data_IF_274236491936
#
_entry.id   IF_274236491936
#
_cell.length_a   1.000
_cell.length_b   1.000
_cell.length_c   1.000
_cell.angle_alpha   90.00
_cell.angle_beta   90.00
_cell.angle_gamma   90.00
#
_symmetry.space_group_name_H-M   'P 1'
#
loop_
_entity.id
_entity.type
_entity.pdbx_description
1 polymer ?
#
# COMPACT_ATOMS: atom_id res chain seq x y z
N UNK A 1 2.78 -35.41 8.93
CA UNK A 1 3.74 -35.59 7.84
C UNK A 1 3.49 -37.45 7.62
N UNK A 2 4.06 -38.19 8.65
CA UNK A 2 4.39 -39.63 7.90
C UNK A 2 3.38 -40.31 7.82
N UNK A 3 2.12 -39.96 8.48
CA UNK A 3 0.48 -40.49 7.42
C UNK A 3 0.77 -40.52 6.01
N UNK A 4 0.79 -39.05 5.67
CA UNK A 4 0.89 -38.63 3.97
C UNK A 4 2.25 -39.46 3.43
N UNK A 5 3.56 -39.56 3.64
CA UNK A 5 4.57 -40.49 3.30
C UNK A 5 4.28 -41.40 2.93
N UNK A 6 3.12 -42.35 4.09
CA UNK A 6 3.45 -43.56 4.40
C UNK A 6 2.14 -44.19 3.18
N UNK A 7 1.39 -43.39 2.84
CA UNK A 7 0.05 -43.60 2.08
C UNK A 7 0.63 -43.00 0.46
N UNK A 8 1.35 -42.36 0.21
CA UNK A 8 1.96 -41.58 -0.87
C UNK A 8 3.14 -42.95 -1.52
N UNK A 9 3.89 -43.39 -0.38
CA UNK A 9 4.40 -45.28 -0.81
C UNK A 9 3.74 -46.56 -1.18
N UNK A 10 2.49 -46.03 -1.02
CA UNK A 10 1.48 -46.55 -1.40
C UNK A 10 0.71 -46.70 -2.48
N UNK A 11 1.38 -45.94 -3.33
CA UNK A 11 0.40 -45.28 -4.63
C UNK A 11 -1.05 -45.04 -4.15
N UNK A 12 -1.22 -44.78 -2.72
CA UNK A 12 -2.06 -43.83 -2.86
C UNK A 12 -2.28 -42.22 -2.78
N UNK A 13 -2.27 -41.51 -4.14
CA UNK A 13 -1.67 -40.79 -4.26
C UNK A 13 -2.79 -39.38 -3.89
N UNK A 14 -3.95 -39.88 -4.07
CA UNK A 14 -5.35 -39.02 -3.61
C UNK A 14 -5.28 -39.00 -2.07
N UNK A 15 -5.32 -40.03 -1.33
CA UNK A 15 -5.41 -40.16 -0.08
C UNK A 15 -3.92 -39.03 0.61
N UNK A 16 -3.08 -39.58 0.20
CA UNK A 16 -1.71 -39.03 0.78
C UNK A 16 -1.87 -37.64 -0.11
N UNK A 17 -2.41 -36.56 -0.85
CA UNK A 17 -2.33 -35.67 -1.08
C UNK A 17 -3.78 -35.04 0.10
N UNK A 18 -4.82 -35.32 0.55
CA UNK A 18 -5.22 -35.23 1.27
C UNK A 18 -4.77 -35.22 2.72
N UNK A 19 -4.13 -36.43 3.43
CA UNK A 19 -2.94 -36.15 4.17
C UNK A 19 -2.03 -35.09 4.07
N UNK A 20 -1.37 -34.58 3.46
CA UNK A 20 -0.27 -33.87 3.26
C UNK A 20 -1.39 -32.43 3.49
N UNK A 21 -2.59 -32.10 3.33
CA UNK A 21 -2.37 -31.05 2.98
C UNK A 21 -3.52 -30.84 4.57
N UNK A 22 -3.99 -31.93 5.31
CA UNK A 22 -4.28 -32.29 7.01
C UNK A 22 -2.99 -31.37 7.67
N UNK A 23 -2.20 -31.62 7.63
CA UNK A 23 -1.04 -31.82 8.00
C UNK A 23 -0.04 -30.63 8.10
N UNK A 24 -0.47 -29.94 6.54
CA UNK A 24 -0.23 -28.04 6.44
C UNK A 24 -1.13 -27.76 7.28
N UNK A 25 -2.64 -27.71 7.15
CA UNK A 25 -3.66 -27.09 8.13
C UNK A 25 -3.07 -27.18 9.70
N UNK A 26 -2.74 -28.39 10.08
CA UNK A 26 -2.34 -28.42 11.42
C UNK A 26 -1.27 -27.45 11.55
N UNK A 27 -0.51 -27.75 10.54
CA UNK A 27 0.78 -26.73 11.38
C UNK A 27 0.52 -25.31 11.54
N UNK A 28 0.10 -24.63 10.41
CA UNK A 28 -0.52 -23.85 9.87
C UNK A 28 -1.56 -22.98 11.55
N UNK A 29 -1.90 -23.96 11.76
CA UNK A 29 -2.98 -23.62 12.89
C UNK A 29 -1.79 -23.72 14.56
N UNK A 30 -1.03 -24.64 14.36
CA UNK A 30 0.25 -24.79 15.27
C UNK A 30 1.16 -23.85 15.56
N UNK A 31 1.37 -22.84 14.61
CA UNK A 31 2.38 -21.82 14.58
C UNK A 31 1.38 -20.07 14.98
N UNK A 32 0.09 -20.80 14.51
CA UNK A 32 -0.63 -19.54 14.96
C UNK A 32 -1.11 -19.30 16.22
N UNK A 33 -0.77 -20.43 17.12
CA UNK A 33 -0.54 -20.41 18.67
C UNK A 33 0.36 -19.42 18.81
N UNK A 34 1.54 -19.11 18.58
CA UNK A 34 2.64 -18.37 19.09
C UNK A 34 2.37 -16.83 18.04
N UNK A 35 1.33 -16.52 17.69
CA UNK A 35 1.11 -15.22 16.90
C UNK A 35 0.95 -14.48 17.86
N UNK A 36 1.91 -13.45 17.94
CA UNK A 36 1.56 -12.00 19.31
C UNK A 36 0.11 -11.36 18.59
N UNK A 37 -0.67 -10.58 19.28
CA UNK A 37 -2.08 -10.36 19.48
C UNK A 37 -2.08 -9.36 17.71
N UNK A 38 -1.03 -8.54 17.60
CA UNK A 38 -1.32 -7.80 16.26
C UNK A 38 -0.99 -8.92 15.43
N UNK A 39 -0.23 -9.25 15.10
CA UNK A 39 -0.21 -10.38 13.85
C UNK A 39 -1.44 -11.31 13.78
N UNK A 40 -1.96 -11.35 15.04
CA UNK A 40 -3.54 -12.27 15.07
C UNK A 40 -4.40 -11.00 14.60
N UNK A 41 -4.55 -10.07 14.67
CA UNK A 41 -5.31 -9.08 14.23
C UNK A 41 -5.43 -9.41 12.40
N UNK A 42 -3.94 -9.17 12.14
CA UNK A 42 -3.77 -8.76 10.44
C UNK A 42 -3.81 -10.10 9.61
N UNK A 43 -3.90 -11.32 10.21
CA UNK A 43 -4.04 -12.46 9.73
C UNK A 43 -5.76 -12.67 9.75
N UNK A 44 -6.78 -12.19 10.92
CA UNK A 44 -8.02 -12.23 11.13
C UNK A 44 -8.60 -11.10 10.18
N UNK A 45 -7.85 -10.30 9.56
CA UNK A 45 -8.59 -9.17 8.89
C UNK A 45 -8.26 -9.49 7.50
N UNK A 46 -7.94 -10.11 7.39
CA UNK A 46 -7.08 -11.01 5.85
C UNK A 46 -7.87 -11.66 5.13
N UNK A 47 -7.89 -13.05 6.30
CA UNK A 47 -8.99 -13.82 6.42
C UNK A 47 -10.71 -13.55 6.04
N UNK A 48 -10.78 -12.11 6.65
CA UNK A 48 -12.25 -11.68 6.90
C UNK A 48 -12.15 -11.15 5.24
N UNK A 49 -11.21 -10.11 4.36
CA UNK A 49 -11.50 -9.61 3.59
C UNK A 49 -11.84 -10.93 2.06
N UNK A 50 -11.15 -12.21 2.42
CA UNK A 50 -11.59 -12.97 1.79
C UNK A 50 -12.94 -13.53 1.84
N UNK A 51 -13.82 -13.15 2.82
CA UNK A 51 -15.12 -13.88 3.27
C UNK A 51 -16.11 -12.84 2.52
N UNK A 52 -15.68 -11.68 2.66
CA UNK A 52 -16.27 -10.31 1.85
C UNK A 52 -16.18 -9.95 0.79
N UNK A 53 -15.17 -10.51 -0.18
CA UNK A 53 -14.70 -10.96 -1.70
C UNK A 53 -15.69 -12.12 -1.52
N UNK A 54 -15.71 -13.38 -0.89
CA UNK A 54 -16.74 -14.58 -1.65
C UNK A 54 -18.33 -14.31 -1.29
N UNK A 55 -18.39 -13.56 -0.53
CA UNK A 55 -20.63 -12.72 -0.77
C UNK A 55 -20.87 -11.77 -1.62
N UNK A 56 -19.51 -11.13 -2.15
CA UNK A 56 -19.61 -9.89 -3.34
C UNK A 56 -20.66 -10.60 -4.12
N UNK A 57 -21.41 -10.18 -4.88
CA UNK A 57 -21.88 -10.35 -6.00
C UNK A 57 -20.65 -11.16 -7.84
N UNK A 58 -21.11 -11.37 -8.27
CA UNK A 58 -20.47 -11.61 -9.58
C UNK A 58 -20.43 -10.46 -10.56
N UNK A 59 -19.18 -9.93 -10.81
CA UNK A 59 -19.55 -8.77 -11.70
C UNK A 59 -19.66 -8.85 -13.39
N UNK A 60 -19.52 -9.99 -13.50
CA UNK A 60 -19.59 -10.76 -14.66
C UNK A 60 -21.37 -11.07 -15.31
N UNK A 61 -22.15 -10.74 -14.05
CA UNK A 61 -23.59 -11.65 -14.65
C UNK A 61 -23.81 -12.94 -14.86
N UNK A 62 -22.88 -13.44 -14.89
CA UNK A 62 -22.77 -15.30 -15.20
C UNK A 62 -23.51 -16.29 -14.28
N UNK A 63 -24.36 -16.76 -14.65
CA UNK A 63 -25.06 -17.82 -13.59
C UNK A 63 -24.35 -18.37 -13.03
N UNK A 64 -24.09 -18.27 -11.65
CA UNK A 64 -23.08 -18.96 -10.54
C UNK A 64 -23.70 -20.25 -10.58
N UNK A 65 -22.40 -21.69 -10.96
CA UNK A 65 -23.12 -22.97 -10.80
C UNK A 65 -23.62 -23.51 -9.41
N UNK A 66 -24.37 -24.62 -9.40
CA UNK A 66 -24.80 -25.19 -7.56
C UNK A 66 -23.44 -25.72 -6.81
N UNK A 67 -22.23 -25.74 -8.10
CA UNK A 67 -20.81 -26.75 -7.20
C UNK A 67 -20.20 -24.56 -7.02
N UNK A 68 -20.17 -24.09 -7.81
CA UNK A 68 -19.44 -22.73 -7.50
C UNK A 68 -20.22 -22.14 -6.29
N UNK A 69 -21.55 -21.92 -6.40
CA UNK A 69 -22.43 -21.59 -4.58
C UNK A 69 -21.90 -22.43 -3.43
N UNK A 70 -21.96 -23.61 -3.53
CA UNK A 70 -21.72 -24.42 -2.64
C UNK A 70 -19.93 -24.16 -2.10
N UNK A 71 -19.20 -23.89 -2.84
CA UNK A 71 -17.94 -23.79 -2.87
C UNK A 71 -17.86 -22.91 -1.88
N UNK A 72 -18.24 -21.56 -2.50
CA UNK A 72 -18.25 -19.99 -2.06
C UNK A 72 -18.79 -20.08 -0.42
N UNK A 73 -20.36 -20.44 -0.32
CA UNK A 73 -20.31 -21.45 0.73
C UNK A 73 -19.68 -21.81 1.76
N UNK A 74 -19.16 -22.57 1.39
CA UNK A 74 -18.20 -23.29 2.53
C UNK A 74 -16.80 -22.69 2.75
N UNK A 75 -16.48 -21.59 1.88
CA UNK A 75 -15.17 -20.81 2.19
C UNK A 75 -15.66 -20.13 3.15
N UNK A 76 -16.85 -19.48 3.17
CA UNK A 76 -17.69 -18.04 4.29
C UNK A 76 -17.41 -18.86 5.57
N UNK A 77 -18.17 -19.84 5.12
CA UNK A 77 -18.60 -20.78 6.65
C UNK A 77 -16.62 -21.07 7.61
N UNK A 78 -16.19 -21.76 6.56
CA UNK A 78 -14.85 -22.00 7.37
C UNK A 78 -14.14 -20.84 7.64
N UNK A 79 -14.00 -19.73 6.92
CA UNK A 79 -13.40 -18.50 7.47
C UNK A 79 -14.14 -17.80 8.39
N UNK A 80 -15.17 -17.56 8.58
CA UNK A 80 -16.29 -17.22 9.47
C UNK A 80 -16.09 -17.89 10.86
N UNK A 81 -15.66 -19.11 10.40
CA UNK A 81 -15.40 -20.37 12.39
C UNK A 81 -13.86 -19.83 12.43
N UNK A 82 -13.14 -19.81 11.22
CA UNK A 82 -11.70 -19.60 11.34
C UNK A 82 -11.67 -18.05 12.93
N UNK A 83 -11.95 -16.87 12.40
CA UNK A 83 -11.94 -16.04 12.53
C UNK A 83 -12.85 -15.55 13.66
N UNK A 84 -13.51 -16.34 14.42
CA UNK A 84 -14.10 -16.50 15.34
C UNK A 84 -13.16 -17.05 16.79
N UNK A 85 -12.32 -18.68 16.34
CA UNK A 85 -11.57 -18.74 16.88
C UNK A 85 -10.35 -17.85 17.46
N UNK A 86 -9.70 -17.35 15.95
CA UNK A 86 -8.67 -16.18 16.65
C UNK A 86 -9.60 -14.98 17.26
N UNK A 87 -10.59 -14.63 17.32
CA UNK A 87 -11.16 -13.45 18.24
C UNK A 87 -11.24 -13.97 19.63
N UNK A 88 -11.99 -15.17 19.83
CA UNK A 88 -11.68 -15.63 21.27
C UNK A 88 -9.91 -15.98 21.58
N UNK A 89 -8.96 -16.21 20.88
CA UNK A 89 -8.28 -16.09 21.60
C UNK A 89 -7.46 -15.19 21.82
N UNK A 90 -7.76 -13.78 20.94
CA UNK A 90 -6.96 -12.29 21.08
C UNK A 90 -7.93 -11.74 22.84
N UNK A 91 -8.65 -12.33 23.11
CA UNK A 91 -9.58 -12.08 24.53
C UNK A 91 -7.89 -12.38 25.45
N UNK A 92 -7.81 -13.77 25.47
CA UNK A 92 -6.30 -14.13 26.61
C UNK A 92 -5.11 -13.56 26.11
N UNK A 93 -4.95 -13.06 24.65
CA UNK A 93 -3.89 -12.25 24.98
C UNK A 93 -3.85 -10.94 25.42
N UNK A 94 -4.75 -9.94 24.86
CA UNK A 94 -4.93 -8.87 25.55
C UNK A 94 -5.12 -8.57 27.59
N UNK A 95 -5.99 -9.56 27.64
CA UNK A 95 -5.75 -9.68 29.39
C UNK A 95 -4.55 -10.18 29.69
N UNK A 96 -3.50 -10.90 28.80
CA UNK A 96 -1.96 -11.12 29.11
C UNK A 96 -1.23 -9.65 29.02
N UNK A 97 -1.47 -9.08 28.22
CA UNK A 97 -0.47 -7.77 27.55
C UNK A 97 -0.79 -7.07 28.66
N UNK A 98 -2.34 -6.77 29.45
CA UNK A 98 -2.81 -5.51 30.29
C UNK A 98 -1.87 -5.88 31.46
N UNK A 99 -1.85 -7.38 31.90
CA UNK A 99 -1.33 -7.79 33.21
C UNK A 99 0.09 -7.52 33.14
N UNK A 100 0.63 -7.95 31.94
CA UNK A 100 2.00 -7.43 31.58
C UNK A 100 2.36 -5.84 32.16
N UNK A 101 1.75 -5.13 31.70
CA UNK A 101 1.33 -3.50 31.87
C UNK A 101 1.22 -3.40 33.02
N UNK A 102 0.31 -3.99 34.12
CA UNK A 102 0.32 -4.02 35.68
C UNK A 102 1.35 -4.00 36.53
N UNK A 103 1.89 -5.45 35.79
CA UNK A 103 3.52 -6.05 36.69
C UNK A 103 4.28 -4.83 36.51
N UNK A 104 4.75 -4.38 35.11
CA UNK A 104 5.61 -3.29 34.90
C UNK A 104 5.54 -2.53 35.53
N UNK A 105 4.35 -2.03 35.82
CA UNK A 105 3.95 -0.45 36.74
C UNK A 105 4.36 -0.40 38.38
N UNK A 106 4.20 -2.10 38.48
CA UNK A 106 4.22 -2.68 40.20
C UNK A 106 5.74 -2.91 40.53
N UNK A 107 6.93 -2.80 39.13
CA UNK A 107 8.04 -2.69 39.04
C UNK A 107 8.07 -1.49 40.81
N UNK A 108 9.48 -2.21 41.93
CA UNK A 108 10.00 -1.33 42.46
C UNK A 108 10.46 0.03 41.91
N UNK A 109 10.41 1.09 42.69
CA UNK A 109 10.91 2.16 42.11
C UNK A 109 12.27 1.82 42.62
N UNK A 110 13.22 2.62 41.92
CA UNK A 110 14.71 2.71 42.32
C UNK A 110 14.99 2.90 43.63
N UNK A 111 15.81 1.58 44.63
CA UNK A 111 16.23 2.40 45.65
C UNK A 111 16.24 3.14 46.18
N UNK A 112 17.20 4.17 45.17
CA UNK A 112 17.84 5.50 45.42
C UNK A 112 16.62 6.38 45.39
N UNK A 113 15.28 6.18 44.87
CA UNK A 113 14.63 7.36 44.47
C UNK A 113 14.26 7.87 45.89
N UNK A 114 13.96 9.11 46.22
CA UNK A 114 13.53 10.22 47.55
C UNK A 114 11.95 9.75 47.66
N UNK A 115 12.02 9.24 49.47
CA UNK A 115 10.94 8.17 49.77
C UNK A 115 9.88 9.21 50.18
N UNK A 116 10.09 10.59 50.16
CA UNK A 116 8.69 11.05 50.52
C UNK A 116 8.27 12.00 48.84
N UNK A 117 6.65 10.98 48.48
CA UNK A 117 6.09 11.51 47.17
C UNK A 117 5.59 12.85 47.76
N UNK A 118 5.49 13.95 47.34
CA UNK A 118 4.73 15.00 47.27
C UNK A 118 3.72 14.64 46.79
N UNK A 119 2.12 14.83 47.74
CA UNK A 119 0.87 14.64 47.34
C UNK A 119 0.84 15.53 46.25
N UNK A 120 0.88 16.05 45.84
CA UNK A 120 0.93 16.94 44.60
C UNK A 120 1.77 17.06 43.30
N UNK A 121 2.81 15.55 43.85
CA UNK A 121 3.20 15.18 42.32
C UNK A 121 2.58 14.83 41.02
N UNK A 122 2.98 14.89 39.75
CA UNK A 122 2.31 14.45 38.76
C UNK A 122 2.34 12.95 38.16
N UNK A 123 1.41 12.20 38.26
CA UNK A 123 1.58 10.55 38.35
C UNK A 123 2.94 10.20 37.81
N UNK A 124 3.49 9.36 38.17
CA UNK A 124 4.67 8.55 37.87
C UNK A 124 4.54 8.42 36.36
N UNK A 125 5.86 8.13 35.18
CA UNK A 125 5.81 7.44 34.33
C UNK A 125 4.82 5.96 34.13
N UNK A 126 4.93 5.05 35.17
CA UNK A 126 4.40 4.27 35.41
C UNK A 126 3.46 4.19 35.23
N UNK A 127 2.58 4.86 36.13
CA UNK A 127 1.37 4.76 36.28
C UNK A 127 0.33 5.90 34.99
N UNK A 128 1.24 6.30 34.72
CA UNK A 128 0.35 7.22 32.81
C UNK A 128 0.72 5.77 32.01
N UNK A 129 2.04 4.88 31.70
CA UNK A 129 1.91 3.97 31.17
C UNK A 129 0.34 3.20 30.91
N UNK A 130 0.43 2.56 32.29
CA UNK A 130 -0.60 1.93 32.86
C UNK A 130 -2.01 2.28 32.45
N UNK A 131 -1.79 3.55 32.78
CA UNK A 131 -3.50 4.13 32.25
C UNK A 131 -3.69 4.14 30.63
N UNK A 132 -2.65 4.44 30.16
CA UNK A 132 -2.64 4.21 28.31
C UNK A 132 -2.84 2.82 28.12
N UNK A 133 -2.27 1.99 28.53
CA UNK A 133 -2.29 0.59 28.52
C UNK A 133 -3.79 -0.07 28.81
N UNK A 134 -4.31 0.37 29.91
CA UNK A 134 -6.31 -0.04 30.00
C UNK A 134 -6.95 0.69 29.42
N UNK A 135 -6.50 2.20 28.77
CA UNK A 135 -7.53 2.63 27.79
C UNK A 135 -7.29 1.96 26.34
N UNK A 136 -5.75 1.17 25.77
CA UNK A 136 -6.01 0.78 24.79
C UNK A 136 -6.35 -0.27 24.48
N UNK A 137 -6.16 -1.64 25.51
CA UNK A 137 -6.38 -2.92 25.36
C UNK A 137 -8.23 -3.19 26.16
N UNK A 138 -8.66 -1.88 26.88
CA UNK A 138 -9.82 -2.01 27.26
C UNK A 138 -10.59 -1.77 25.68
N UNK A 139 -10.24 -0.49 24.81
CA UNK A 139 -10.87 -0.51 23.30
C UNK A 139 -11.06 -1.53 22.55
N UNK A 140 -9.70 -2.45 22.65
CA UNK A 140 -8.80 -3.36 21.83
C UNK A 140 -9.96 -4.33 22.01
N UNK A 141 -10.72 -5.01 23.34
CA UNK A 141 -12.09 -5.88 23.81
C UNK A 141 -13.47 -5.25 23.01
N UNK A 142 -13.46 -4.18 23.11
CA UNK A 142 -14.74 -3.42 22.51
C UNK A 142 -14.58 -4.00 21.19
N UNK A 143 -12.86 -3.61 20.60
CA UNK A 143 -13.92 -3.65 19.19
C UNK A 143 -13.80 -4.89 18.55
N UNK A 144 -13.10 -6.07 19.45
CA UNK A 144 -12.81 -7.52 19.58
C UNK A 144 -14.29 -8.26 19.32
N UNK A 145 -15.28 -7.69 20.35
CA UNK A 145 -16.48 -8.18 21.06
C UNK A 145 -17.77 -7.85 19.76
N UNK A 146 -17.32 -6.86 19.03
CA UNK A 146 -18.12 -6.36 18.16
C UNK A 146 -17.70 -6.88 17.03
N UNK A 147 -16.58 -7.41 16.56
CA UNK A 147 -16.68 -8.02 15.56
C UNK A 147 -17.01 -9.71 15.54
N UNK A 148 -16.88 -10.40 16.62
CA UNK A 148 -17.34 -11.15 17.25
C UNK A 148 -18.60 -11.39 17.17
N UNK A 149 -19.65 -10.61 17.45
CA UNK A 149 -20.75 -10.30 17.09
C UNK A 149 -21.25 -10.33 15.73
N UNK A 150 -20.63 -9.65 15.28
CA UNK A 150 -21.02 -9.53 13.74
C UNK A 150 -20.61 -10.74 13.09
N UNK A 151 -19.60 -11.71 13.30
CA UNK A 151 -19.38 -12.70 13.22
C UNK A 151 -20.52 -14.07 13.15
N UNK A 152 -20.65 -13.97 14.16
CA UNK A 152 -21.59 -14.45 15.04
C UNK A 152 -23.18 -14.11 14.45
N UNK A 153 -23.78 -13.19 13.83
CA UNK A 153 -24.57 -12.76 13.14
C UNK A 153 -24.36 -13.37 11.84
N UNK A 154 -23.25 -12.85 11.30
CA UNK A 154 -22.85 -14.06 9.73
C UNK A 154 -22.88 -15.23 9.76
N UNK A 155 -22.68 -16.17 10.97
CA UNK A 155 -22.71 -17.54 10.78
C UNK A 155 -23.99 -18.22 11.25
N UNK A 156 -24.88 -17.29 11.67
CA UNK A 156 -26.25 -17.79 12.23
C UNK A 156 -26.98 -17.48 10.70
N UNK A 157 -26.76 -16.32 9.76
CA UNK A 157 -27.46 -16.37 8.40
C UNK A 157 -27.34 -17.03 7.47
N UNK A 158 -25.93 -17.42 7.83
CA UNK A 158 -25.33 -18.14 6.73
C UNK A 158 -25.52 -20.14 7.34
N UNK A 159 -26.15 -20.30 8.19
CA UNK A 159 -26.93 -21.59 8.28
C UNK A 159 -28.39 -21.67 8.16
N UNK A 160 -29.09 -20.55 7.41
CA UNK A 160 -30.27 -20.24 6.83
C UNK A 160 -30.69 -19.40 8.08
N UNK A 161 -30.64 -19.18 9.06
CA UNK A 161 -31.58 -18.52 10.17
C UNK A 161 -31.67 -17.16 9.68
N UNK A 162 -32.49 -16.47 10.19
CA UNK A 162 -32.69 -15.12 10.40
C UNK A 162 -31.95 -13.85 10.79
N UNK A 163 -31.41 -12.94 9.60
CA UNK A 163 -30.74 -11.77 10.70
C UNK A 163 -30.91 -10.85 9.12
N UNK A 164 -29.43 -9.94 9.27
CA UNK A 164 -29.13 -9.06 8.21
C UNK A 164 -28.45 -9.60 6.83
N UNK A 165 -28.33 -9.08 5.71
CA UNK A 165 -27.81 -9.93 4.68
C UNK A 165 -26.95 -10.06 5.12
N UNK A 166 -25.83 -11.00 4.71
CA UNK A 166 -24.32 -12.12 4.96
C UNK A 166 -23.36 -11.56 4.25
N UNK A 167 -23.60 -10.51 3.29
CA UNK A 167 -22.42 -9.16 3.45
C UNK A 167 -22.39 -8.24 3.93
N UNK A 168 -23.25 -7.57 4.63
CA UNK A 168 -23.69 -6.68 5.25
C UNK A 168 -22.85 -6.60 7.11
N UNK A 169 -23.23 -8.14 7.24
CA UNK A 169 -22.81 -8.36 8.69
C UNK A 169 -21.41 -9.23 8.11
N UNK A 170 -20.70 -9.34 7.37
CA UNK A 170 -19.60 -9.55 7.05
C UNK A 170 -18.50 -8.70 6.83
N UNK A 171 -19.03 -6.88 6.41
CA UNK A 171 -18.66 -5.87 6.36
C UNK A 171 -18.68 -5.08 7.43
N UNK A 172 -19.68 -5.22 8.17
CA UNK A 172 -18.88 -4.90 9.46
C UNK A 172 -18.35 -5.61 10.77
N UNK A 173 -18.15 -6.73 10.65
CA UNK A 173 -16.81 -7.28 11.04
C UNK A 173 -15.83 -7.39 10.51
N UNK A 174 -15.59 -6.89 9.49
CA UNK A 174 -14.09 -6.23 8.30
C UNK A 174 -14.06 -5.01 9.30
N UNK A 175 -15.19 -4.08 8.93
CA UNK A 175 -14.60 -2.77 9.87
C UNK A 175 -14.59 -2.78 11.35
N UNK A 176 -14.74 -3.39 12.04
CA UNK A 176 -14.26 -3.56 13.39
C UNK A 176 -13.12 -4.12 13.75
N UNK A 177 -12.46 -4.98 12.97
CA UNK A 177 -11.60 -5.77 12.44
C UNK A 177 -10.24 -4.73 12.33
N UNK A 178 -10.68 -3.71 11.08
CA UNK A 178 -9.87 -2.77 10.67
C UNK A 178 -9.65 -1.52 11.91
N UNK A 179 -10.48 -1.17 12.03
CA UNK A 179 -10.36 -0.68 13.67
C UNK A 179 -9.47 -0.85 14.93
N UNK A 180 -9.83 -2.16 15.24
CA UNK A 180 -9.20 -3.21 15.83
C UNK A 180 -7.47 -2.96 15.85
N UNK A 181 -7.35 -3.03 14.47
CA UNK A 181 -5.57 -3.29 13.17
C UNK A 181 -5.20 -1.81 14.01
N UNK A 182 -6.11 -0.59 13.32
CA UNK A 182 -5.49 0.56 13.92
C UNK A 182 -5.20 1.32 15.20
N UNK A 183 -5.97 0.37 16.07
CA UNK A 183 -5.35 0.73 17.61
C UNK A 183 -3.77 0.23 17.90
N UNK A 184 -3.25 -0.95 16.44
CA UNK A 184 -1.80 -1.26 17.09
C UNK A 184 -0.77 -0.80 15.72
N UNK A 185 -1.47 0.16 15.24
CA UNK A 185 -0.14 1.09 14.27
C UNK A 185 0.59 2.02 15.00
N UNK A 186 1.96 1.91 14.67
CA UNK A 186 2.82 2.91 15.12
C UNK A 186 2.27 4.38 14.44
N UNK A 187 3.12 5.64 14.98
CA UNK A 187 3.09 6.62 14.01
C UNK A 187 2.98 6.86 12.65
N UNK A 188 4.05 6.14 12.57
CA UNK A 188 4.55 5.95 10.86
C UNK A 188 3.59 5.04 9.84
N UNK A 189 2.86 4.13 10.15
CA UNK A 189 1.68 3.51 10.10
C UNK A 189 0.47 4.12 9.69
N UNK A 190 0.36 4.85 10.94
CA UNK A 190 -0.83 5.70 10.89
C UNK A 190 -0.95 6.87 9.80
N UNK A 191 0.67 7.00 9.64
CA UNK A 191 1.06 8.05 8.31
C UNK A 191 0.92 7.84 7.17
N UNK A 192 1.37 6.59 7.14
CA UNK A 192 1.26 5.93 5.97
C UNK A 192 -0.58 5.36 5.37
N UNK A 193 -1.02 5.24 6.51
CA UNK A 193 -2.62 4.76 6.09
C UNK A 193 -3.57 6.14 5.56
N UNK A 194 -2.86 7.12 6.34
CA UNK A 194 -3.36 9.18 6.10
C UNK A 194 -3.16 9.01 5.07
N UNK A 195 -2.01 8.89 4.65
CA UNK A 195 -1.55 9.51 3.21
C UNK A 195 -2.53 8.55 1.65
N UNK A 196 -2.62 7.17 2.02
CA UNK A 196 -3.41 6.47 1.03
C UNK A 196 -5.25 7.04 1.33
N UNK A 197 -5.77 6.93 2.16
CA UNK A 197 -7.40 7.56 2.33
C UNK A 197 -7.51 9.22 2.27
N UNK A 198 -6.06 9.67 2.59
CA UNK A 198 -6.32 11.21 1.40
C UNK A 198 -5.64 10.98 0.01
N UNK A 199 -5.13 10.41 -0.37
CA UNK A 199 -5.15 10.25 -2.09
C UNK A 199 -6.52 9.58 -2.36
N UNK A 200 -7.03 8.76 -1.72
CA UNK A 200 -8.36 8.15 -2.27
C UNK A 200 -9.48 9.05 -2.60
N UNK A 201 -9.24 10.06 -1.09
CA UNK A 201 -10.20 10.69 -1.12
C UNK A 201 -10.43 12.13 -1.98
N UNK A 202 -9.27 12.61 -2.28
CA UNK A 202 -8.83 13.63 -3.66
C UNK A 202 -9.05 12.82 -5.14
N UNK A 203 -8.57 11.59 -5.21
CA UNK A 203 -9.40 10.86 -6.48
C UNK A 203 -10.64 10.99 -6.72
N UNK A 204 -11.25 10.31 -5.97
CA UNK A 204 -13.00 10.75 -5.62
C UNK A 204 -13.42 11.98 -5.81
N UNK A 205 -12.88 13.11 -5.14
CA UNK A 205 -13.27 14.37 -4.97
C UNK A 205 -13.03 14.58 -6.56
N UNK A 206 -11.79 14.40 -7.28
CA UNK A 206 -11.90 14.52 -8.92
C UNK A 206 -12.90 13.82 -9.64
N UNK A 207 -13.10 13.01 -9.26
CA UNK A 207 -14.16 11.84 -10.15
C UNK A 207 -15.32 12.81 -10.00
N UNK A 208 -15.78 13.22 -9.03
CA UNK A 208 -16.99 14.18 -8.25
C UNK A 208 -16.97 15.40 -9.42
N UNK A 209 -15.85 15.87 -9.74
CA UNK A 209 -15.76 17.31 -10.20
C UNK A 209 -15.53 17.20 -11.65
N UNK A 210 -15.77 15.15 -12.03
CA UNK A 210 -15.79 15.79 -13.50
C UNK A 210 -17.78 15.17 -13.58
N UNK A 211 -18.30 14.97 -12.53
CA UNK A 211 -19.61 14.88 -12.43
C UNK A 211 -20.52 16.34 -13.18
N UNK A 212 -21.89 15.86 -13.31
CA UNK A 212 -22.80 16.72 -13.50
C UNK A 212 -23.25 17.26 -11.75
N UNK A 213 -24.05 18.59 -12.07
CA UNK A 213 -24.42 19.14 -10.82
C UNK A 213 -25.10 17.85 -9.71
N UNK A 214 -25.87 17.27 -9.79
CA UNK A 214 -26.73 16.27 -9.47
C UNK A 214 -25.87 15.43 -8.38
N UNK A 215 -25.05 14.53 -9.24
CA UNK A 215 -24.18 13.47 -9.00
C UNK A 215 -23.03 13.93 -8.07
N UNK A 216 -22.53 15.44 -8.37
CA UNK A 216 -21.55 15.98 -7.68
C UNK A 216 -21.96 16.25 -6.15
N UNK A 217 -23.10 16.65 -6.15
CA UNK A 217 -23.96 16.85 -4.73
C UNK A 217 -24.54 15.71 -4.04
N UNK A 218 -24.51 14.83 -4.48
CA UNK A 218 -24.73 13.21 -3.80
C UNK A 218 -23.48 12.74 -3.43
N UNK A 219 -22.47 13.33 -4.12
CA UNK A 219 -21.34 12.88 -3.38
C UNK A 219 -20.91 13.46 -1.74
N UNK A 220 -20.97 14.67 -2.02
CA UNK A 220 -19.93 16.17 -1.47
C UNK A 220 -20.37 15.78 0.09
N UNK A 221 -21.30 15.07 0.61
CA UNK A 221 -21.69 15.02 2.57
C UNK A 221 -20.56 13.97 2.84
N UNK A 222 -20.37 12.63 2.04
CA UNK A 222 -19.29 11.64 2.03
C UNK A 222 -17.88 12.37 2.15
N UNK A 223 -17.58 12.84 0.98
CA UNK A 223 -16.48 13.48 1.10
C UNK A 223 -16.13 14.84 1.95
N UNK A 224 -16.68 15.41 2.47
CA UNK A 224 -16.84 15.98 3.79
C UNK A 224 -16.65 15.82 4.91
N UNK A 225 -17.59 14.03 5.13
CA UNK A 225 -17.19 13.17 6.32
C UNK A 225 -15.66 12.88 6.16
N UNK A 226 -15.28 12.04 5.29
CA UNK A 226 -13.81 11.64 5.15
C UNK A 226 -12.68 12.27 5.57
N UNK A 227 -13.12 14.30 5.26
CA UNK A 227 -12.44 14.80 5.05
C UNK A 227 -12.11 15.53 6.60
N UNK A 228 -13.11 15.08 7.30
CA UNK A 228 -12.92 15.72 8.41
C UNK A 228 -12.76 14.71 9.14
N UNK A 229 -12.44 13.07 9.16
CA UNK A 229 -11.57 12.04 9.89
C UNK A 229 -10.61 11.90 9.33
N UNK A 230 -9.83 12.66 8.31
CA UNK A 230 -8.65 12.92 8.06
C UNK A 230 -8.26 14.14 8.72
N UNK A 231 -8.74 15.02 8.69
CA UNK A 231 -8.16 15.99 9.93
C UNK A 231 -7.86 15.59 11.24
N UNK A 232 -8.81 15.22 11.94
CA UNK A 232 -8.91 14.43 13.36
C UNK A 232 -7.68 13.71 13.49
N UNK A 233 -7.20 12.43 12.43
CA UNK A 233 -6.02 11.55 12.17
C UNK A 233 -4.94 12.25 12.13
N UNK A 234 -4.66 13.37 11.41
CA UNK A 234 -3.28 14.24 11.35
C UNK A 234 -2.84 15.06 12.47
N UNK A 235 -4.72 15.30 13.12
CA UNK A 235 -3.81 15.61 14.33
C UNK A 235 -3.35 14.69 15.45
N UNK A 236 -3.96 13.49 15.76
CA UNK A 236 -3.55 13.07 16.76
C UNK A 236 -1.59 12.49 16.49
N UNK A 237 -2.06 11.98 15.17
CA UNK A 237 -0.43 11.95 14.38
C UNK A 237 0.90 13.34 14.59
N UNK A 238 -0.08 14.29 14.64
CA UNK A 238 1.21 15.55 14.99
C UNK A 238 1.49 15.53 15.98
N UNK A 239 0.26 15.35 17.01
CA UNK A 239 0.43 15.85 18.82
C UNK A 239 1.44 14.20 19.41
N UNK A 240 1.28 13.02 18.70
CA UNK A 240 2.28 11.43 18.74
C UNK A 240 3.36 12.30 18.23
N UNK A 241 3.86 12.26 17.40
CA UNK A 241 5.35 13.09 16.87
C UNK A 241 5.55 13.66 18.02
N UNK A 242 5.03 14.61 18.22
CA UNK A 242 5.99 16.19 18.97
C UNK A 242 6.03 15.49 20.59
N UNK A 243 4.98 14.38 21.03
CA UNK A 243 5.56 13.82 22.48
C UNK A 243 6.89 13.04 21.83
N UNK A 244 6.62 12.26 20.78
CA UNK A 244 8.63 11.31 20.90
C UNK A 244 9.43 12.00 20.62
N UNK A 245 9.21 13.74 19.96
CA UNK A 245 10.52 14.06 19.88
C UNK A 245 11.02 14.73 21.57
N UNK A 246 9.93 15.11 21.96
CA UNK A 246 9.85 15.17 24.07
C UNK A 246 10.63 14.40 24.68
N UNK A 247 10.39 13.04 24.62
CA UNK A 247 10.41 11.68 25.52
C UNK A 247 11.87 11.72 24.62
N UNK A 248 12.36 11.74 23.36
CA UNK A 248 13.57 11.78 23.06
C UNK A 248 13.79 12.73 23.26
N UNK A 249 14.16 13.74 23.68
CA UNK A 249 15.16 14.95 24.00
C UNK A 249 15.13 15.04 25.51
N UNK A 250 14.34 14.19 26.14
CA UNK A 250 14.18 14.28 28.00
C UNK A 250 15.21 13.04 28.52
N UNK A 251 14.97 11.45 27.35
CA UNK A 251 16.03 10.75 27.83
C UNK A 251 16.98 10.30 27.78
N UNK A 252 17.82 11.76 27.75
CA UNK A 252 19.57 12.08 27.66
C UNK A 252 20.44 10.98 27.53
N UNK A 253 21.19 11.78 26.33
CA UNK A 253 22.35 10.86 25.87
C UNK A 253 22.67 9.21 25.55
N UNK A 254 21.37 8.79 26.09
CA UNK A 254 21.32 6.82 25.33
C UNK A 254 22.00 7.30 23.75
N UNK A 255 22.93 7.03 23.04
CA UNK A 255 23.18 7.20 21.57
C UNK A 255 21.58 6.71 20.65
N UNK A 256 21.18 7.05 20.13
CA UNK A 256 19.84 6.23 19.55
C UNK A 256 20.17 5.52 18.88
N UNK A 257 19.74 3.77 19.14
CA UNK A 257 19.80 2.89 18.24
C UNK A 257 20.03 3.23 16.77
N UNK A 258 20.74 2.09 15.98
CA UNK A 258 20.98 2.50 14.22
C UNK A 258 19.94 2.77 13.64
N UNK A 259 19.76 3.62 13.56
CA UNK A 259 17.72 3.22 12.12
C UNK A 259 16.63 4.27 13.06
N UNK A 260 17.19 4.47 14.35
CA UNK A 260 16.17 5.15 14.70
C UNK A 260 15.96 6.97 14.16
N UNK A 261 14.81 7.48 14.54
CA UNK A 261 14.85 8.93 14.14
C UNK A 261 15.36 9.70 15.08
N UNK A 262 16.10 10.83 15.10
CA UNK A 262 16.65 11.85 16.18
C UNK A 262 15.19 12.49 16.63
N UNK A 263 15.15 13.04 18.33
CA UNK A 263 14.23 13.63 18.37
C UNK A 263 14.14 15.37 17.62
N UNK A 264 14.79 15.87 17.10
CA UNK A 264 15.06 16.73 15.96
C UNK A 264 14.43 16.27 14.68
N UNK A 265 14.38 15.00 14.17
CA UNK A 265 13.86 14.69 12.86
C UNK A 265 12.37 14.18 13.26
N UNK A 266 11.61 14.16 14.54
CA UNK A 266 10.35 13.91 15.00
C UNK A 266 9.71 15.16 14.97
N UNK A 267 10.33 16.10 15.46
CA UNK A 267 9.98 17.25 15.64
C UNK A 267 10.07 17.97 14.26
N UNK A 268 10.59 18.23 13.16
CA UNK A 268 10.39 18.36 11.75
C UNK A 268 9.08 17.86 11.05
N UNK A 269 8.98 16.01 11.41
CA UNK A 269 8.17 15.78 11.09
C UNK A 269 6.70 15.42 11.63
N UNK A 270 6.60 16.45 12.61
CA UNK A 270 5.48 16.46 13.26
C UNK A 270 5.40 18.45 12.82
N UNK A 271 6.07 18.89 12.06
CA UNK A 271 5.93 20.23 11.78
C UNK A 271 5.01 19.91 10.25
N UNK A 272 5.88 19.27 9.48
CA UNK A 272 5.22 19.11 8.34
C UNK A 272 3.82 18.54 8.33
N UNK A 273 3.57 17.30 9.46
CA UNK A 273 2.18 16.69 9.54
C UNK A 273 0.99 17.95 10.20
N UNK A 274 1.62 18.90 10.98
CA UNK A 274 0.44 20.30 10.93
C UNK A 274 0.55 20.94 9.99
N UNK A 275 1.61 21.48 8.64
CA UNK A 275 1.09 22.21 7.71
C UNK A 275 0.11 21.43 6.79
N UNK A 276 0.54 20.32 6.66
CA UNK A 276 -0.81 19.16 6.03
C UNK A 276 -1.63 19.33 6.65
N UNK A 277 -2.39 19.28 7.91
CA UNK A 277 -2.98 19.57 8.44
C UNK A 277 -4.14 20.48 7.89
N UNK A 278 -3.41 22.13 8.30
CA UNK A 278 -3.73 23.16 8.00
C UNK A 278 -4.85 23.05 6.19
N UNK A 279 -3.79 22.30 5.89
CA UNK A 279 -4.54 22.35 4.05
C UNK A 279 -5.30 21.45 4.20
N UNK A 280 -5.79 20.01 4.84
CA UNK A 280 -6.74 19.30 5.28
C UNK A 280 -8.08 20.24 5.70
N UNK A 281 -8.08 21.31 6.60
CA UNK A 281 -8.97 22.08 7.39
C UNK A 281 -9.24 22.78 6.30
N UNK A 282 -8.36 23.56 5.29
CA UNK A 282 -8.93 24.11 4.30
C UNK A 282 -9.70 23.33 3.36
N UNK A 283 -9.28 21.86 2.94
CA UNK A 283 -10.06 21.01 1.80
C UNK A 283 -11.42 21.14 2.80
N UNK A 284 -10.99 20.68 4.04
CA UNK A 284 -12.82 20.47 4.95
C UNK A 284 -13.97 21.79 4.54
N UNK A 285 -12.95 22.69 4.84
CA UNK A 285 -13.92 24.26 4.80
C UNK A 285 -14.69 24.38 3.35
N UNK A 286 -13.62 24.06 2.48
CA UNK A 286 -14.30 24.22 0.90
C UNK A 286 -15.51 23.20 0.36
N UNK A 287 -15.26 22.13 0.98
CA UNK A 287 -15.96 21.14 0.70
C UNK A 287 -17.26 21.11 1.70
N UNK A 288 -17.16 21.77 2.85
CA UNK A 288 -18.59 21.91 3.50
C UNK A 288 -19.28 22.85 2.61
N UNK A 289 -18.36 24.52 2.21
CA UNK A 289 -19.46 25.46 1.55
C UNK A 289 -19.36 24.86 0.36
N UNK A 290 -19.19 23.72 -0.35
CA UNK A 290 -19.71 23.38 -1.52
C UNK A 290 -21.03 22.35 -1.37
N UNK A 291 -20.64 21.78 -0.22
CA UNK A 291 -21.95 21.11 0.35
C UNK A 291 -23.30 21.86 0.28
N UNK A 292 -23.05 22.85 1.12
CA UNK A 292 -24.23 23.91 1.40
C UNK A 292 -24.49 24.90 0.53
N UNK A 293 -23.97 24.84 -0.10
CA UNK A 293 -24.31 25.80 -1.77
C UNK A 293 -25.16 24.61 -2.71
N UNK A 294 -24.84 23.65 -3.06
CA UNK A 294 -25.06 22.16 -3.98
C UNK A 294 -26.52 22.78 -4.55
N UNK A 295 -27.39 23.18 -3.79
CA UNK A 295 -28.91 23.34 -3.81
C UNK A 295 -29.04 24.58 -4.84
N UNK A 296 -28.08 25.79 -4.52
CA UNK A 296 -28.53 27.02 -5.42
C UNK A 296 -27.57 27.70 -6.84
N UNK A 297 -26.04 26.67 -6.80
CA UNK A 297 -25.61 26.96 -7.19
C UNK A 297 -24.52 26.36 -7.97
N UNK A 298 -23.78 26.05 -9.25
CA UNK A 298 -22.71 25.16 -9.33
C UNK A 298 -21.52 26.04 -8.55
N UNK A 299 -20.84 24.57 -8.39
CA UNK A 299 -19.62 25.16 -7.35
C UNK A 299 -18.24 24.65 -8.18
N UNK A 300 -17.13 25.03 -7.57
CA UNK A 300 -15.85 24.37 -7.82
C UNK A 300 -15.17 23.80 -7.24
N UNK A 301 -14.54 22.54 -7.40
CA UNK A 301 -14.09 21.96 -6.11
C UNK A 301 -12.47 21.70 -6.34
N UNK A 302 -11.59 22.67 -7.51
CA UNK A 302 -10.48 22.86 -7.95
C UNK A 302 -9.51 23.50 -6.65
N UNK A 303 -10.37 24.42 -5.69
CA UNK A 303 -9.62 24.68 -4.80
C UNK A 303 -9.05 23.89 -3.38
N UNK A 304 -10.37 22.80 -3.17
CA UNK A 304 -10.18 22.13 -2.38
C UNK A 304 -8.97 20.81 -2.94
N UNK A 305 -9.28 20.78 -4.13
CA UNK A 305 -8.12 19.91 -4.83
C UNK A 305 -6.71 19.75 -4.67
N UNK A 306 -6.54 21.58 -4.85
CA UNK A 306 -5.06 22.04 -4.38
C UNK A 306 -4.58 21.92 -3.22
N UNK A 307 -5.65 21.72 -2.06
CA UNK A 307 -5.34 21.72 -0.69
C UNK A 307 -5.37 20.52 -0.45
N UNK A 308 -6.15 19.42 -1.01
CA UNK A 308 -5.62 17.79 -0.48
C UNK A 308 -4.41 17.57 -1.24
N UNK A 309 -4.06 18.14 -2.64
CA UNK A 309 -2.80 18.26 -2.97
C UNK A 309 -1.67 18.08 -2.15
N UNK A 310 -1.61 19.41 -1.70
CA UNK A 310 -0.12 20.48 -0.77
C UNK A 310 -0.91 19.65 0.64
N UNK A 311 -1.60 19.17 0.88
CA UNK A 311 -1.74 18.03 2.44
C UNK A 311 -0.95 16.91 1.75
N UNK A 312 -1.08 16.21 0.76
CA UNK A 312 -0.28 14.77 0.48
C UNK A 312 0.72 14.98 0.43
N UNK A 313 1.79 16.02 -0.02
CA UNK A 313 3.15 16.42 -0.29
C UNK A 313 3.65 16.63 1.49
N UNK A 314 2.72 16.98 2.02
CA UNK A 314 3.39 17.38 3.52
C UNK A 314 3.68 16.01 4.39
N UNK A 315 2.38 15.49 4.06
CA UNK A 315 2.58 13.83 4.42
C UNK A 315 3.48 13.01 4.28
N UNK A 316 3.94 13.10 2.53
CA UNK A 316 4.84 12.25 2.21
C UNK A 316 6.31 12.75 2.94
N UNK A 317 6.59 14.00 3.06
CA UNK A 317 7.69 14.52 3.17
C UNK A 317 7.53 13.79 4.80
N UNK A 318 6.56 13.77 5.78
CA UNK A 318 6.97 13.75 7.26
C UNK A 318 7.04 12.49 6.97
N UNK A 319 6.71 11.70 6.08
CA UNK A 319 7.12 10.03 5.85
C UNK A 319 8.64 9.59 6.01
N UNK A 320 8.95 10.51 4.68
CA UNK A 320 10.37 10.36 4.38
C UNK A 320 11.72 10.67 5.70
N UNK A 321 11.60 11.57 6.20
CA UNK A 321 12.07 12.10 7.37
C UNK A 321 12.09 11.08 8.23
N UNK A 322 10.67 10.45 8.45
CA UNK A 322 10.78 9.31 9.94
C UNK A 322 11.42 8.24 9.00
N UNK A 323 11.65 7.56 7.69
CA UNK A 323 12.38 6.14 7.19
C UNK A 323 13.40 6.48 7.26
N UNK A 324 13.80 4.87 7.47
CA UNK A 324 15.35 4.95 8.20
C UNK A 324 16.20 5.48 6.78
N UNK A 325 17.58 6.27 6.60
CA UNK A 325 18.29 6.78 5.39
C UNK A 325 18.47 4.89 4.60
N UNK A 326 17.83 5.18 2.98
CA UNK A 326 18.35 3.80 2.37
C UNK A 326 19.80 3.24 2.77
N UNK A 327 20.09 2.06 2.91
CA UNK A 327 21.47 1.39 3.46
C UNK A 327 22.24 2.23 2.30
N UNK A 328 23.76 2.55 2.40
CA UNK A 328 24.63 3.30 1.62
C UNK A 328 24.88 2.42 0.69
N UNK A 329 24.47 0.85 0.36
CA UNK A 329 24.43 0.20 -0.92
C UNK A 329 23.47 0.52 -2.22
N UNK A 330 22.61 1.01 -1.62
CA UNK A 330 20.98 1.27 -2.69
C UNK A 330 22.03 2.89 -3.50
N UNK A 331 22.88 3.80 -2.65
CA UNK A 331 23.48 4.91 -3.40
C UNK A 331 24.11 4.42 -4.09
N UNK A 332 25.01 3.52 -4.32
CA UNK A 332 26.00 3.08 -4.97
C UNK A 332 25.76 2.21 -6.12
N UNK A 333 24.47 1.44 -6.00
CA UNK A 333 23.57 1.09 -7.04
C UNK A 333 23.33 2.30 -7.94
N UNK A 334 22.20 3.51 -7.55
CA UNK A 334 22.06 4.22 -8.50
C UNK A 334 23.33 5.11 -8.84
N UNK A 335 24.11 5.38 -8.41
CA UNK A 335 25.53 5.85 -9.54
C UNK A 335 25.78 4.66 -10.04
N UNK A 336 26.05 3.65 -9.94
CA UNK A 336 26.58 2.79 -11.01
C UNK A 336 25.65 2.70 -12.14
N UNK A 337 24.28 2.40 -11.90
CA UNK A 337 22.67 2.70 -12.84
C UNK A 337 23.28 3.64 -13.83
N UNK A 338 23.75 5.11 -13.28
CA UNK A 338 23.35 6.04 -14.04
C UNK A 338 24.88 6.43 -15.11
N UNK A 339 26.10 5.53 -14.02
CA UNK A 339 27.26 5.50 -15.06
C UNK A 339 26.74 4.63 -16.02
N UNK A 340 26.17 3.62 -16.19
CA UNK A 340 26.04 3.02 -17.07
C UNK A 340 25.39 3.18 -18.22
N UNK A 341 23.99 4.30 -18.03
CA UNK A 341 23.38 4.96 -18.48
C UNK A 341 24.24 5.99 -19.81
N UNK A 342 25.24 7.04 -18.81
CA UNK A 342 25.68 7.31 -19.43
C UNK A 342 27.11 6.85 -20.58
N UNK A 343 27.19 5.28 -20.30
CA UNK A 343 28.02 4.93 -20.80
C UNK A 343 27.63 4.27 -22.37
N UNK A 344 26.03 3.85 -22.02
CA UNK A 344 25.32 3.36 -22.66
C UNK A 344 24.98 4.29 -23.83
N UNK A 345 24.62 5.75 -23.82
CA UNK A 345 25.11 6.82 -24.85
C UNK A 345 26.00 7.41 -25.25
N UNK A 346 27.31 7.32 -24.40
CA UNK A 346 28.26 6.87 -25.21
C UNK A 346 28.66 6.17 -26.45
N UNK A 347 28.34 4.73 -26.13
CA UNK A 347 28.35 4.01 -26.94
C UNK A 347 27.33 3.38 -27.92
N UNK A 348 25.84 4.13 -28.28
CA UNK A 348 25.71 4.69 -29.08
C UNK A 348 25.99 5.84 -29.75
N UNK A 349 26.43 7.02 -29.32
CA UNK A 349 27.25 7.69 -29.98
C UNK A 349 28.30 7.39 -31.22
N UNK A 350 29.38 6.68 -30.62
CA UNK A 350 30.19 5.84 -31.21
C UNK A 350 29.71 5.21 -32.48
N UNK A 351 28.63 4.55 -32.13
CA UNK A 351 27.63 3.64 -33.48
C UNK A 351 27.05 4.49 -34.05
N UNK A 352 26.69 5.49 -34.08
CA UNK A 352 26.32 6.10 -34.86
C UNK A 352 26.96 6.71 -36.02
N UNK A 353 28.29 7.41 -35.14
CA UNK A 353 29.73 8.02 -35.86
C UNK A 353 30.25 6.97 -36.98
N UNK A 354 30.14 5.52 -36.62
CA UNK A 354 30.92 4.93 -37.43
C UNK A 354 29.52 4.25 -38.75
N UNK A 355 28.57 4.22 -38.15
CA UNK A 355 27.30 4.15 -39.07
C UNK A 355 27.65 5.21 -40.27
N UNK A 356 27.94 6.42 -39.89
CA UNK A 356 27.84 7.61 -40.84
C UNK A 356 29.06 7.57 -41.50
N UNK A 357 30.04 6.85 -41.24
CA UNK A 357 31.02 6.56 -42.01
C UNK A 357 31.18 5.32 -42.91
N UNK A 358 30.93 4.43 -42.42
CA UNK A 358 30.26 3.90 -43.54
C UNK A 358 29.54 3.78 -44.64
N UNK A 359 28.46 4.87 -44.20
CA UNK A 359 27.16 4.95 -45.39
C UNK A 359 28.09 6.23 -46.27
N UNK A 360 29.00 6.92 -46.21
CA UNK A 360 29.88 7.93 -46.66
C UNK A 360 31.20 7.17 -47.28
N UNK A 361 31.29 6.14 -46.60
CA UNK A 361 32.25 4.87 -48.03
C UNK A 361 31.39 4.42 -48.59
N UNK A 362 30.49 4.29 -48.69
CA UNK A 362 29.78 3.50 -49.33
C UNK A 362 28.91 4.00 -50.32
N UNK A 363 28.72 5.43 -50.07
CA UNK A 363 28.69 6.40 -50.95
C UNK A 363 29.24 6.67 -52.11
N UNK A 364 30.55 7.13 -51.69
CA UNK A 364 31.57 7.52 -52.41
C UNK A 364 32.60 6.06 -53.19
N UNK A 365 31.91 4.69 -53.27
CA UNK A 365 32.38 3.58 -53.92
C UNK A 365 30.99 3.43 -54.73
N UNK A 366 30.24 3.97 -54.80
CA UNK A 366 28.87 4.22 -55.57
C UNK A 366 28.72 4.99 -56.71
N UNK A 367 29.87 5.98 -56.60
CA UNK A 367 29.66 6.97 -56.89
C UNK A 367 30.99 6.61 -58.16
N UNK A 368 32.00 6.19 -57.42
CA UNK A 368 32.97 5.92 -58.68
C UNK A 368 32.79 4.68 -58.90
N UNK A 369 31.65 3.57 -58.83
CA UNK A 369 31.29 2.65 -59.85
C UNK A 369 30.47 3.10 -60.85
N UNK A 370 29.35 4.39 -61.32
CA UNK A 370 28.87 5.25 -61.61
C UNK A 370 29.46 5.68 -62.67
N UNK A 371 31.21 6.53 -61.90
CA UNK A 371 31.76 7.36 -63.04
C UNK A 371 32.56 5.99 -63.77
N UNK A 372 32.66 4.93 -63.71
CA UNK A 372 33.45 3.91 -64.34
C UNK A 372 32.51 3.22 -65.51
N UNK A 373 31.42 3.14 -65.00
CA UNK A 373 29.87 2.66 -65.50
C UNK A 373 29.49 4.10 -67.06
N UNK A 374 29.76 5.21 -66.53
CA UNK A 374 29.56 6.08 -67.61
C UNK A 374 30.58 6.16 -68.58
N UNK A 375 32.11 6.00 -68.21
CA UNK A 375 33.23 5.69 -69.06
C UNK A 375 33.32 4.73 -70.03
N UNK A 376 32.83 3.31 -69.33
CA UNK A 376 32.40 1.95 -70.26
C UNK A 376 31.26 2.31 -71.45
N UNK A 377 30.14 3.70 -70.81
CA UNK A 377 29.42 3.80 -71.82
C UNK A 377 29.73 4.91 -73.01
N UNK A 378 30.24 5.65 -72.76
CA UNK A 378 31.41 6.27 -73.49
C UNK A 378 32.39 5.97 -74.36
N UNK A 379 33.07 5.25 -74.11
CA UNK A 379 33.87 4.04 -74.88
C UNK A 379 33.22 3.04 -75.88
N UNK A 380 32.18 2.49 -75.30
CA UNK A 380 31.27 1.65 -76.69
C UNK A 380 30.48 2.74 -77.62
N UNK A 381 30.08 3.97 -77.02
CA UNK A 381 29.41 5.15 -77.70
C UNK A 381 30.91 5.04 -79.23
N UNK A 382 31.26 5.75 -78.73
CA UNK A 382 33.23 5.83 -79.16
C UNK A 382 33.19 5.21 -80.64
N UNK A 383 33.08 3.67 -79.90
CA UNK A 383 33.43 2.14 -80.97
C UNK A 383 32.40 1.71 -81.60
N UNK A 384 31.12 2.47 -81.60
CA UNK A 384 30.12 2.37 -82.04
C UNK A 384 30.02 3.38 -83.72
N UNK A 385 30.40 4.48 -83.05
CA UNK A 385 30.94 5.83 -84.17
C UNK A 385 32.10 5.33 -84.96
N UNK A 386 33.06 4.68 -84.26
CA UNK A 386 34.04 4.00 -85.38
C UNK A 386 33.68 3.34 -85.94
N UNK A 387 32.61 2.08 -86.07
CA UNK A 387 32.32 0.71 -86.77
C UNK A 387 31.08 1.65 -87.59
N UNK A 388 30.66 2.99 -87.52
CA UNK A 388 29.65 3.35 -88.62
C UNK A 388 30.43 3.92 -89.56
N UNK A 389 31.30 4.01 -89.88
CA UNK A 389 32.01 4.66 -91.08
C UNK A 389 32.41 3.78 -92.00
N UNK A 390 32.11 2.57 -92.11
CA UNK A 390 32.09 1.65 -93.18
C UNK A 390 30.80 1.88 -94.46
N UNK A 391 30.82 2.08 -95.86
CA UNK A 391 29.84 2.26 -96.49
C UNK A 391 29.25 1.36 -97.55
N UNK A 392 27.87 1.46 -97.53
CA UNK A 392 26.91 -0.12 -98.08
C UNK A 392 27.83 0.22 -99.58
N UNK A 393 28.58 -1.38 -100.04
CA UNK A 393 28.64 -2.23 -101.24
C UNK A 393 27.49 -2.30 -101.34
N UNK A 394 26.65 -1.76 -102.49
CA UNK A 394 26.30 -2.09 -103.36
C UNK A 394 26.52 -3.12 -103.92
N UNK A 395 25.19 -4.92 -103.95
CA UNK A 395 25.30 -5.72 -105.06
C UNK A 395 24.12 -5.92 -105.42
N UNK A 396 24.02 -5.35 -106.79
CA UNK A 396 22.73 -6.01 -107.50
C UNK A 396 23.37 -7.71 -107.50
N UNK A 397 22.07 -8.47 -107.24
CA UNK A 397 21.93 -9.55 -108.38
C UNK A 397 20.46 -10.32 -107.62
#
# INVERSE_FOLDING_TARGET
>A
MKLAADRLGGDDVAGGTAAGRDAVLALARAIEQFLPLRQLVDLTLEEQRGVVAALAPATDGTPESAAQSRGRLARVTDGTAKNRARLARMTGLIAEELAAAEQAAQAPADPNAPANPDPNAAPSEAAQALERARQLYGQAEVLRAEAERALADLATVAAGGKGAPPLDSARAAEAKLVELQRLFFSVVEHLRELIREQGETRDDTTAAQGEDDAGRAARLPGLVERQAGHVQLAEAIASALAAQADAAAQGGAAQPAPGTPSPETFGQAATEVRTALGAMQDASAILTQARDQAQQMSFDMNPALASQATALEHLENALRLLQPPPPEQDQQDQQQDQQQQDQEQQDQQQQDQQQQQQQQSTEQQLQQLREREAERQRERREREQQRGGDAPVDKDW
#
